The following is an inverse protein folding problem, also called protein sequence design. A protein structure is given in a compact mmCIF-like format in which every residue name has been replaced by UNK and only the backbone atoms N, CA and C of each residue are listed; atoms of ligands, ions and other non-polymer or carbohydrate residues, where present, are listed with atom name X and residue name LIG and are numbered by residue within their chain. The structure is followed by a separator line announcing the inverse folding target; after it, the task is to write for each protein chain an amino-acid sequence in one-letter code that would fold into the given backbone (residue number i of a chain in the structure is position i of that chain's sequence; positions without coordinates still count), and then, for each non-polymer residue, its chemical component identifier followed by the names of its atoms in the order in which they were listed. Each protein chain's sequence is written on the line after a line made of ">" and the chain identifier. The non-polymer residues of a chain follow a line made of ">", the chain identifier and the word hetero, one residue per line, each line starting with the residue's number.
data_IF_787316603960
#
_entry.id   IF_787316603960
#
_cell.length_a   1.000
_cell.length_b   1.000
_cell.length_c   1.000
_cell.angle_alpha   90.00
_cell.angle_beta   90.00
_cell.angle_gamma   90.00
#
_symmetry.space_group_name_H-M   'P 1'
#
loop_
_entity.id
_entity.type
_entity.pdbx_description
1 polymer ?
#
# COMPACT_ATOMS: atom_id res chain seq x y z
N UNK A 1 -16.73 -10.69 4.64
CA UNK A 1 -15.18 -10.01 4.75
C UNK A 1 -15.22 -8.98 3.57
N UNK A 2 -14.89 -7.34 3.67
CA UNK A 2 -14.96 -6.59 2.48
C UNK A 2 -13.33 -6.47 2.56
N UNK A 3 -12.83 -6.69 1.03
CA UNK A 3 -11.72 -6.59 0.63
C UNK A 3 -10.71 -5.52 -0.21
N UNK A 4 -11.56 -4.64 -0.28
CA UNK A 4 -11.23 -3.23 -0.73
C UNK A 4 -11.05 -3.21 -2.67
N UNK A 5 -11.90 -4.27 -2.84
CA UNK A 5 -11.60 -4.62 -4.37
C UNK A 5 -13.21 -5.07 -4.59
N UNK A 6 -12.69 -4.72 -6.28
CA UNK A 6 -15.09 -5.11 -6.67
C UNK A 6 -15.23 -5.88 -6.30
N UNK A 7 -16.82 -6.07 -6.06
CA UNK A 7 -17.38 -7.99 -5.72
C UNK A 7 -16.93 -8.45 -6.17
N UNK A 8 -16.81 -8.99 -7.40
CA UNK A 8 -16.58 -10.18 -8.53
C UNK A 8 -15.61 -10.86 -8.39
N UNK A 9 -14.17 -9.88 -7.78
CA UNK A 9 -13.13 -10.27 -7.55
C UNK A 9 -12.66 -10.83 -5.95
N UNK A 10 -13.31 -9.90 -5.49
CA UNK A 10 -13.81 -10.49 -3.73
C UNK A 10 -14.16 -11.82 -3.84
N UNK A 11 -15.52 -12.50 -4.30
CA UNK A 11 -16.12 -13.41 -4.67
C UNK A 11 -14.87 -14.59 -5.04
N UNK A 12 -14.53 -14.31 -6.07
CA UNK A 12 -13.53 -15.25 -6.56
C UNK A 12 -12.41 -15.81 -5.37
N UNK A 13 -12.07 -14.80 -5.38
CA UNK A 13 -10.77 -14.98 -4.12
C UNK A 13 -11.07 -15.72 -2.68
N UNK A 14 -12.56 -15.37 -2.30
CA UNK A 14 -13.05 -16.10 -0.90
C UNK A 14 -12.94 -17.09 -1.84
N UNK A 15 -13.22 -17.99 -2.02
CA UNK A 15 -14.17 -18.99 -3.06
C UNK A 15 -12.25 -20.21 -2.82
N UNK A 16 -11.32 -19.51 -3.65
CA UNK A 16 -10.08 -19.52 -3.53
C UNK A 16 -9.19 -19.75 -2.19
N UNK A 17 -9.59 -19.24 -0.95
CA UNK A 17 -9.14 -19.11 0.14
C UNK A 17 -10.02 -20.23 1.37
N UNK A 18 -11.21 -20.09 0.80
CA UNK A 18 -11.82 -21.03 1.61
C UNK A 18 -12.88 -22.04 0.43
N UNK A 19 -12.16 -22.76 0.04
CA UNK A 19 -12.73 -23.33 -0.87
C UNK A 19 -13.92 -24.70 -0.81
N UNK A 20 -13.93 -24.87 0.51
CA UNK A 20 -14.49 -25.93 1.25
C UNK A 20 -15.80 -25.38 2.53
N UNK A 21 -15.48 -24.25 1.92
CA UNK A 21 -16.32 -23.03 3.18
C UNK A 21 -16.57 -23.49 3.91
N UNK A 22 -15.39 -23.47 4.93
CA UNK A 22 -15.24 -23.76 6.06
C UNK A 22 -15.75 -22.99 7.42
N UNK A 23 -16.02 -21.83 7.32
CA UNK A 23 -16.26 -20.32 7.84
C UNK A 23 -15.05 -20.08 8.34
N UNK A 24 -14.12 -20.67 9.08
CA UNK A 24 -12.71 -20.11 9.36
C UNK A 24 -11.95 -20.29 8.62
N UNK A 25 -10.67 -19.22 8.68
CA UNK A 25 -9.82 -19.14 7.67
C UNK A 25 -8.25 -18.89 7.87
N UNK A 26 -7.22 -19.48 7.91
CA UNK A 26 -6.35 -19.13 8.74
C UNK A 26 -5.52 -18.28 7.49
N UNK A 27 -4.19 -17.83 8.68
CA UNK A 27 -3.42 -16.80 7.91
C UNK A 27 -2.66 -17.97 6.62
N UNK A 28 -2.46 -19.28 6.78
CA UNK A 28 -1.94 -19.69 5.86
C UNK A 28 -2.77 -19.89 4.37
N UNK A 29 -3.80 -20.09 4.22
CA UNK A 29 -5.07 -20.24 3.32
C UNK A 29 -4.78 -18.97 2.81
N UNK A 30 -5.10 -17.98 3.51
CA UNK A 30 -4.82 -16.71 2.72
C UNK A 30 -3.52 -16.57 1.82
N UNK A 31 -2.66 -16.77 2.50
CA UNK A 31 -0.95 -16.44 1.77
C UNK A 31 -0.70 -17.69 0.85
N UNK A 32 -1.63 -19.17 0.68
CA UNK A 32 -1.35 -20.04 -0.26
C UNK A 32 -2.81 -19.65 -1.34
N UNK A 33 -3.31 -19.43 -1.41
CA UNK A 33 -4.74 -18.60 -2.12
C UNK A 33 -4.19 -17.68 -3.04
N UNK A 34 -3.42 -16.91 -1.96
CA UNK A 34 -2.70 -15.43 -2.99
C UNK A 34 -1.51 -15.75 -3.51
N UNK A 35 -0.84 -17.04 -3.39
CA UNK A 35 0.95 -17.21 -3.83
C UNK A 35 1.68 -16.16 -3.14
N UNK A 36 1.11 -15.57 -1.77
CA UNK A 36 1.61 -14.73 -1.13
C UNK A 36 2.27 -14.69 0.11
N UNK A 37 3.71 -14.61 0.39
CA UNK A 37 4.35 -14.88 1.77
C UNK A 37 4.81 -13.73 2.34
N UNK A 38 4.33 -13.76 3.47
CA UNK A 38 4.62 -12.61 4.69
C UNK A 38 6.26 -11.76 4.43
N UNK A 39 6.78 -12.91 4.10
CA UNK A 39 8.43 -13.47 4.74
C UNK A 39 9.14 -13.06 3.83
N UNK A 40 8.83 -12.81 2.12
CA UNK A 40 9.27 -12.44 0.99
C UNK A 40 9.40 -10.80 0.60
N UNK A 41 10.01 -10.07 0.99
CA UNK A 41 10.23 -8.72 0.06
C UNK A 41 11.77 -8.45 0.16
N UNK A 42 12.45 -8.88 -0.62
CA UNK A 42 13.93 -8.70 -0.95
C UNK A 42 13.55 -6.99 -1.37
N UNK A 43 12.48 -6.04 -1.94
CA UNK A 43 12.42 -5.41 -2.48
C UNK A 43 12.60 -4.27 -1.04
N UNK A 44 12.10 -4.51 -0.01
CA UNK A 44 12.52 -3.90 1.40
C UNK A 44 13.87 -3.33 1.86
N UNK A 45 14.62 -4.38 1.40
CA UNK A 45 15.97 -4.45 1.57
C UNK A 45 16.68 -2.63 1.08
N UNK A 46 16.26 -2.63 0.17
CA UNK A 46 16.69 -1.24 -0.43
C UNK A 46 15.78 0.03 -0.33
N UNK A 47 15.49 0.08 1.14
CA UNK A 47 14.39 1.08 1.36
C UNK A 47 14.59 1.77 2.72
N UNK A 48 15.11 2.79 2.68
CA UNK A 48 15.30 3.65 4.10
C UNK A 48 13.89 4.46 4.37
N UNK A 49 13.31 4.16 5.52
CA UNK A 49 12.19 4.70 5.94
C UNK A 49 12.94 6.35 6.83
N UNK A 50 12.24 7.21 6.47
CA UNK A 50 12.96 8.17 6.80
C UNK A 50 11.70 8.98 8.01
N UNK A 51 10.55 8.86 7.67
CA UNK A 51 9.76 9.47 8.05
C UNK A 51 8.06 8.46 8.33
N UNK A 52 8.00 7.76 9.48
CA UNK A 52 6.56 7.39 9.54
C UNK A 52 5.98 7.93 11.08
N UNK A 53 4.39 7.46 11.03
CA UNK A 53 3.95 7.06 11.89
C UNK A 53 2.68 5.59 11.93
N UNK A 54 2.90 4.76 11.11
CA UNK A 54 2.15 3.93 10.32
C UNK A 54 2.53 2.38 11.27
N UNK A 55 1.70 1.80 11.77
CA UNK A 55 2.28 0.59 12.02
C UNK A 55 2.49 -0.22 11.05
N UNK A 56 3.89 -1.19 11.33
CA UNK A 56 4.64 -1.76 9.97
C UNK A 56 3.80 -2.67 8.88
N UNK A 57 2.42 -3.14 9.37
CA UNK A 57 2.25 -3.81 8.38
C UNK A 57 1.86 -2.97 7.06
N UNK A 58 0.99 -1.61 7.55
CA UNK A 58 0.13 -0.81 6.80
C UNK A 58 1.54 -0.37 6.34
N UNK A 59 2.25 -0.03 6.98
CA UNK A 59 3.42 0.82 6.14
C UNK A 59 3.99 -0.05 4.96
N UNK A 60 4.71 -1.53 5.14
CA UNK A 60 5.16 -2.42 4.10
C UNK A 60 4.08 -2.55 3.13
N UNK A 61 2.74 -2.70 3.62
CA UNK A 61 1.68 -2.86 2.55
C UNK A 61 1.74 -1.26 1.78
N UNK A 62 1.86 -0.60 1.92
CA UNK A 62 1.84 0.39 1.37
C UNK A 62 3.02 1.05 0.24
N UNK A 63 3.89 0.94 0.98
CA UNK A 63 5.66 0.66 0.06
C UNK A 63 5.49 0.07 -1.12
N UNK A 64 4.92 -1.64 -0.66
CA UNK A 64 4.82 -2.21 -1.64
C UNK A 64 3.91 -1.89 -2.92
N UNK A 65 2.84 -1.75 -2.42
CA UNK A 65 1.84 -0.88 -3.93
C UNK A 65 2.53 0.87 -4.22
N UNK A 66 3.35 1.36 -3.66
CA UNK A 66 3.97 2.20 -4.33
C UNK A 66 4.78 1.53 -5.29
N UNK A 67 5.82 0.94 -5.21
CA UNK A 67 6.71 0.34 -6.21
C UNK A 67 5.88 -0.46 -6.89
N UNK A 68 4.98 -1.02 -6.57
CA UNK A 68 4.91 -1.85 -7.67
C UNK A 68 3.77 -1.23 -8.66
N UNK A 69 2.84 0.21 -8.62
CA UNK A 69 2.34 1.01 -9.57
C UNK A 69 3.38 1.91 -10.29
N UNK A 70 4.61 1.80 -9.82
CA UNK A 70 5.70 2.24 -10.36
C UNK A 70 6.21 1.75 -11.53
N UNK A 71 6.18 0.32 -11.51
CA UNK A 71 6.54 -0.50 -12.00
C UNK A 71 5.83 -0.64 -13.20
N UNK A 72 4.27 -0.86 -13.02
CA UNK A 72 3.34 -1.17 -14.22
C UNK A 72 2.74 0.51 -14.54
N UNK A 73 3.33 1.21 -14.15
CA UNK A 73 3.26 2.47 -15.08
C UNK A 73 4.08 3.61 -15.62
N UNK A 74 4.05 4.06 -17.13
CA UNK A 74 4.81 4.71 -17.87
C UNK A 74 5.55 6.20 -17.22
N UNK A 75 4.61 6.44 -16.51
CA UNK A 75 4.67 7.85 -16.00
C UNK A 75 4.60 8.16 -14.11
N UNK A 76 5.48 8.79 -13.59
CA UNK A 76 5.75 9.11 -12.32
C UNK A 76 4.38 9.39 -11.40
N UNK A 77 4.01 10.15 -12.81
CA UNK A 77 2.05 11.14 -11.83
C UNK A 77 1.20 9.93 -11.78
N UNK A 78 1.21 8.99 -13.23
CA UNK A 78 0.37 7.96 -13.44
C UNK A 78 0.39 7.06 -12.20
N UNK A 79 1.47 6.92 -11.90
CA UNK A 79 1.73 6.07 -10.72
C UNK A 79 1.18 6.26 -9.39
N UNK A 80 1.29 7.69 -9.26
CA UNK A 80 0.91 8.07 -8.37
C UNK A 80 -0.91 8.33 -8.27
N UNK A 81 -0.93 8.71 -9.03
CA UNK A 81 -2.57 8.58 -9.50
C UNK A 81 -3.35 7.29 -8.76
N UNK A 82 -2.84 6.31 -9.38
CA UNK A 82 -3.01 4.84 -9.40
C UNK A 82 -2.83 4.44 -7.37
N UNK A 83 -2.01 5.15 -6.96
CA UNK A 83 -1.78 4.54 -5.60
C UNK A 83 -2.52 5.44 -4.78
N UNK A 84 -3.14 6.90 -5.24
CA UNK A 84 -4.20 7.73 -4.52
C UNK A 84 -5.25 6.85 -4.45
N UNK A 85 -6.20 7.03 -5.64
CA UNK A 85 -7.21 5.89 -5.69
C UNK A 85 -7.34 4.76 -5.35
N UNK A 86 -6.04 3.86 -5.23
CA UNK A 86 -6.29 2.63 -3.86
C UNK A 86 -5.88 2.32 -2.81
N UNK A 87 -5.35 4.05 -2.41
CA UNK A 87 -5.48 4.40 -1.07
C UNK A 87 -6.89 4.65 -0.49
N UNK A 88 -7.67 6.00 -1.70
CA UNK A 88 -8.36 6.47 -1.17
C UNK A 88 -9.84 5.09 -0.54
N UNK A 89 -9.22 4.30 -1.77
CA UNK A 89 -10.41 3.16 -1.77
C UNK A 89 -10.07 2.10 -0.40
N UNK A 90 -9.47 1.96 -0.17
CA UNK A 90 -8.97 0.93 0.68
C UNK A 90 -8.68 1.53 2.70
N UNK A 91 -8.83 2.87 2.31
CA UNK A 91 -8.13 3.54 3.90
C UNK A 91 -9.09 4.89 4.27
N UNK A 92 -10.28 5.32 3.28
CA UNK A 92 -10.91 6.41 3.00
C UNK A 92 -10.13 7.46 2.31
N UNK A 93 -11.11 8.61 2.32
CA UNK A 93 -10.35 9.43 1.36
C UNK A 93 -9.57 10.36 1.33
N UNK A 94 -8.86 11.52 0.66
CA UNK A 94 -8.05 12.42 1.26
C UNK A 94 -6.49 12.07 1.50
N UNK A 95 -5.62 10.78 0.43
CA UNK A 95 -4.56 10.65 0.45
C UNK A 95 -4.15 11.43 -0.53
N UNK A 96 -2.20 11.86 0.07
CA UNK A 96 -1.71 12.84 -0.72
C UNK A 96 -0.49 12.27 -0.78
N UNK A 97 0.03 12.41 -2.14
CA UNK A 97 1.29 11.27 -2.42
C UNK A 97 2.27 12.00 -3.12
N UNK A 98 3.58 12.17 -3.29
CA UNK A 98 4.30 12.76 -4.09
C UNK A 98 5.50 11.80 -4.53
N UNK A 99 6.34 12.67 -5.31
CA UNK A 99 7.93 11.89 -5.15
C UNK A 99 8.51 12.90 -5.83
N UNK A 100 9.77 13.27 -4.71
CA UNK A 100 11.02 13.81 -5.11
C UNK A 100 12.09 13.55 -5.49
N UNK A 101 12.95 14.16 -6.47
CA UNK A 101 14.34 13.87 -6.82
C UNK A 101 15.42 14.68 -6.36
N UNK A 102 16.16 14.15 -5.38
CA UNK A 102 17.24 14.62 -4.50
C UNK A 102 16.94 15.18 -3.60
N UNK A 103 16.86 16.49 -3.14
CA UNK A 103 16.59 16.96 -1.58
C UNK A 103 15.22 17.58 -0.92
N UNK A 104 14.64 17.08 -0.08
CA UNK A 104 13.25 17.37 0.13
C UNK A 104 13.11 17.68 1.21
N UNK A 105 12.05 19.04 1.83
CA UNK A 105 11.73 19.62 2.39
C UNK A 105 10.21 19.92 2.80
N UNK A 106 9.81 19.16 3.45
CA UNK A 106 7.97 19.54 3.53
C UNK A 106 7.45 19.64 5.60
N UNK A 107 6.58 20.50 5.77
CA UNK A 107 5.95 20.79 6.61
C UNK A 107 4.62 20.49 6.36
N UNK A 108 3.85 19.52 6.96
CA UNK A 108 2.15 19.36 6.84
C UNK A 108 1.87 18.76 8.47
N UNK A 109 0.74 18.75 8.06
CA UNK A 109 -0.62 18.39 9.30
C UNK A 109 -1.13 16.91 8.71
N UNK A 110 -0.83 15.82 9.06
CA UNK A 110 -1.73 14.36 8.84
C UNK A 110 -2.40 14.03 9.93
N UNK A 111 -3.38 13.11 9.21
CA UNK A 111 -4.56 12.36 10.47
C UNK A 111 -2.82 10.86 10.67
N UNK A 112 -3.15 10.73 12.41
CA UNK A 112 -2.37 9.95 12.82
C UNK A 112 -2.09 8.49 12.21
N UNK A 113 -1.15 8.25 12.18
CA UNK A 113 -1.49 6.88 11.85
C UNK A 113 -1.38 6.50 10.30
N UNK A 114 -0.88 7.80 9.14
CA UNK A 114 -1.00 7.87 8.37
C UNK A 114 0.08 8.65 7.40
N UNK A 115 1.20 8.80 8.18
CA UNK A 115 2.58 9.65 7.34
C UNK A 115 3.50 8.27 7.06
N UNK A 116 4.26 8.16 6.11
CA UNK A 116 5.42 7.89 5.47
C UNK A 116 5.80 8.92 4.56
N UNK A 117 7.09 8.54 5.08
CA UNK A 117 8.24 8.84 3.87
C UNK A 117 9.14 7.95 3.80
N UNK A 118 10.12 7.72 2.52
CA UNK A 118 11.19 6.39 2.42
C UNK A 118 12.11 7.03 1.12
N UNK A 119 12.41 6.30 1.00
CA UNK A 119 13.99 6.74 -0.06
C UNK A 119 13.96 5.19 -0.91
N UNK A 120 14.03 5.23 -2.20
CA UNK A 120 14.22 4.10 -2.80
C UNK A 120 15.26 4.30 -4.21
N UNK A 121 16.01 4.09 -4.40
CA UNK A 121 16.95 4.11 -5.66
C UNK A 121 16.70 5.63 -5.96
N UNK A 122 17.11 6.41 -4.83
CA UNK A 122 17.64 7.34 -5.36
C UNK A 122 16.19 8.96 -5.18
N UNK A 123 15.62 8.20 -4.65
CA UNK A 123 13.97 9.24 -5.06
C UNK A 123 13.48 8.79 -3.45
N UNK A 124 12.74 10.05 -2.96
CA UNK A 124 11.95 10.32 -1.71
C UNK A 124 10.37 10.15 -2.26
N UNK A 125 9.93 9.16 -1.39
CA UNK A 125 8.54 9.09 -1.34
C UNK A 125 7.96 9.19 -0.19
N UNK A 126 7.02 10.34 -0.64
CA UNK A 126 5.88 10.53 1.07
C UNK A 126 4.44 10.69 0.30
N UNK A 127 3.69 10.14 1.66
CA UNK A 127 2.04 9.76 1.48
C UNK A 127 1.73 10.27 2.65
N UNK A 128 0.52 10.97 2.59
CA UNK A 128 0.02 11.18 3.84
C UNK A 128 -1.72 11.20 3.52
N UNK A 129 -2.17 10.96 4.66
CA UNK A 129 -4.13 11.68 4.47
C UNK A 129 -4.14 12.94 5.50
N UNK A 130 -4.98 13.40 4.32
CA UNK A 130 -5.38 14.91 5.35
C UNK A 130 -6.26 14.61 6.51
N UNK A 131 -6.82 15.42 6.95
CA UNK A 131 -8.33 15.55 7.60
C UNK A 131 -9.45 15.97 6.47
N UNK A 132 -10.27 15.12 6.29
CA UNK A 132 -11.22 15.14 5.32
C UNK A 132 -12.23 16.49 5.55
N UNK A 133 -11.85 17.01 4.39
CA UNK A 133 -12.94 18.62 4.34
C UNK A 133 -14.58 17.79 4.87
#
# INVERSE_FOLDING_TARGET
>A
MRLGMKESKAEILCDLIDPERRGEVTRSDVCVALKCWPNQQAILKDINVLETDMPAMKRNSIIHLILESKLQNKTKKGALDKVKEQLDQIYGPSWNCYIAEKNYWFVCSHRPGSNLAFTYKGYVYGIYQTFGA
#
